data_IF_524161612236
#
_entry.id   IF_524161612236
#
_cell.length_a   1.000
_cell.length_b   1.000
_cell.length_c   1.000
_cell.angle_alpha   90.00
_cell.angle_beta   90.00
_cell.angle_gamma   90.00
#
_symmetry.space_group_name_H-M   'P 1'
#
loop_
_entity.id
_entity.type
_entity.pdbx_description
1 polymer ?
#
# COMPACT_ATOMS: atom_id res chain seq x y z
N UNK A 1 106.38 -4.44 -2.75
CA UNK A 1 105.72 -3.61 -3.66
C UNK A 1 105.70 -4.44 -4.99
N UNK A 2 105.16 -5.89 -5.53
CA UNK A 2 105.02 -6.68 -6.20
C UNK A 2 103.75 -6.68 -6.25
N UNK A 3 102.85 -7.35 -5.81
CA UNK A 3 101.76 -7.35 -5.79
C UNK A 3 100.64 -6.52 -6.30
N UNK A 4 100.75 -5.43 -6.42
CA UNK A 4 99.93 -3.91 -7.02
C UNK A 4 100.29 -3.84 -7.66
N UNK A 5 101.13 -4.48 -8.74
CA UNK A 5 101.63 -3.89 -10.38
C UNK A 5 101.10 -5.26 -11.01
N UNK A 6 100.79 -6.34 -10.59
CA UNK A 6 100.55 -7.59 -11.96
C UNK A 6 98.87 -7.35 -11.69
N UNK A 7 98.42 -7.34 -10.43
CA UNK A 7 97.08 -7.54 -10.62
C UNK A 7 95.94 -5.82 -10.85
N UNK A 8 96.79 -4.85 -11.43
CA UNK A 8 96.35 -3.68 -11.48
C UNK A 8 94.90 -4.11 -12.90
N UNK A 9 96.23 -4.11 -13.79
CA UNK A 9 94.68 -4.56 -14.98
C UNK A 9 93.44 -5.66 -14.87
N UNK A 10 93.35 -6.75 -14.03
CA UNK A 10 92.68 -7.16 -13.80
C UNK A 10 91.51 -6.81 -12.50
N UNK A 11 92.06 -5.86 -11.01
CA UNK A 11 91.30 -5.06 -10.70
C UNK A 11 90.38 -3.96 -11.20
N UNK A 12 91.18 -3.52 -12.49
CA UNK A 12 90.51 -2.80 -13.42
C UNK A 12 89.31 -2.70 -14.36
N UNK A 13 89.75 -3.69 -14.58
CA UNK A 13 88.55 -4.92 -15.55
C UNK A 13 87.32 -5.15 -14.68
N UNK A 14 87.71 -5.36 -13.41
CA UNK A 14 86.67 -6.03 -12.64
C UNK A 14 85.57 -5.24 -12.23
N UNK A 15 86.39 -3.45 -11.86
CA UNK A 15 86.07 -2.91 -11.34
C UNK A 15 84.67 -2.11 -12.35
N UNK A 16 85.23 -1.85 -13.41
CA UNK A 16 84.29 -1.45 -15.16
C UNK A 16 83.66 -2.69 -15.23
N UNK A 17 83.70 -4.26 -15.36
CA UNK A 17 82.34 -4.62 -15.20
C UNK A 17 81.24 -4.75 -14.44
N UNK A 18 81.79 -4.41 -12.50
CA UNK A 18 81.26 -3.97 -11.85
C UNK A 18 80.14 -2.93 -11.72
N UNK A 19 81.01 -1.52 -12.29
CA UNK A 19 80.24 -0.58 -12.88
C UNK A 19 79.69 -0.78 -13.99
N UNK A 20 79.37 -1.22 -14.31
CA UNK A 20 78.68 -1.61 -15.85
C UNK A 20 77.98 -2.19 -15.64
N UNK A 21 77.93 -3.70 -15.18
CA UNK A 21 76.83 -4.39 -14.18
C UNK A 21 75.72 -3.41 -13.95
N UNK A 22 76.79 -2.65 -12.61
CA UNK A 22 75.47 -2.06 -11.85
C UNK A 22 74.72 -0.76 -12.50
N UNK A 23 75.43 0.18 -13.72
CA UNK A 23 74.69 0.76 -14.45
C UNK A 23 73.78 0.05 -15.24
N UNK A 24 73.27 -1.24 -15.95
CA UNK A 24 72.64 -2.02 -16.39
C UNK A 24 71.62 -2.47 -15.59
N UNK A 25 71.78 -2.75 -14.14
CA UNK A 25 70.91 -3.35 -13.40
C UNK A 25 70.10 -1.86 -12.46
N UNK A 26 70.27 -0.67 -12.81
CA UNK A 26 70.07 0.45 -12.51
C UNK A 26 69.07 0.99 -13.83
N UNK A 27 69.47 0.83 -14.60
CA UNK A 27 68.79 1.39 -15.83
C UNK A 27 67.51 0.51 -16.46
N UNK A 28 67.78 -0.97 -15.59
CA UNK A 28 67.04 -1.90 -15.30
C UNK A 28 65.55 -1.60 -14.69
N UNK A 29 66.08 -1.71 -13.63
CA UNK A 29 65.01 -0.97 -12.69
C UNK A 29 64.27 0.16 -12.35
N UNK A 30 64.87 1.17 -12.86
CA UNK A 30 64.53 2.28 -13.40
C UNK A 30 63.63 2.38 -14.65
N UNK A 31 63.90 1.62 -15.58
CA UNK A 31 62.51 1.32 -16.71
C UNK A 31 61.41 0.46 -16.25
N UNK A 32 61.57 -0.45 -15.48
CA UNK A 32 60.39 -1.13 -14.31
C UNK A 32 59.65 -0.41 -13.84
N UNK A 33 60.31 0.66 -13.27
CA UNK A 33 59.76 1.57 -12.02
C UNK A 33 59.03 2.40 -12.97
N UNK A 34 59.48 3.15 -14.06
CA UNK A 34 58.98 4.26 -15.07
C UNK A 34 57.63 3.45 -15.55
N UNK A 35 57.63 2.14 -15.71
CA UNK A 35 56.50 1.53 -16.62
C UNK A 35 55.95 1.10 -15.26
N UNK A 36 55.34 0.76 -14.31
CA UNK A 36 55.05 0.78 -13.27
C UNK A 36 54.44 1.68 -12.66
N UNK A 37 55.02 2.85 -13.02
CA UNK A 37 54.58 4.13 -12.11
C UNK A 37 53.19 4.62 -13.68
N UNK A 38 53.84 4.50 -14.69
CA UNK A 38 52.60 4.76 -15.74
C UNK A 38 51.39 3.81 -15.77
N UNK A 39 52.02 2.78 -15.55
CA UNK A 39 50.49 1.88 -15.29
C UNK A 39 49.65 2.31 -14.24
N UNK A 40 50.47 2.58 -13.29
CA UNK A 40 49.33 3.30 -11.91
C UNK A 40 48.76 4.50 -12.58
N UNK A 41 49.29 5.78 -13.13
CA UNK A 41 48.69 6.66 -13.34
C UNK A 41 48.03 6.75 -14.68
N UNK A 42 47.62 6.08 -15.76
CA UNK A 42 46.80 5.41 -16.82
C UNK A 42 45.62 4.80 -15.85
N UNK A 43 45.80 3.72 -15.04
CA UNK A 43 44.73 3.12 -14.14
C UNK A 43 44.07 4.23 -13.33
N UNK A 44 44.78 5.11 -12.71
CA UNK A 44 43.73 6.59 -11.76
C UNK A 44 43.59 7.38 -12.95
N UNK A 45 43.80 7.86 -13.80
CA UNK A 45 43.04 8.12 -15.15
C UNK A 45 41.52 7.71 -15.91
N UNK A 46 41.68 5.88 -16.22
CA UNK A 46 40.38 5.47 -16.66
C UNK A 46 39.52 5.40 -15.31
N UNK A 47 40.47 5.16 -13.79
CA UNK A 47 39.37 5.30 -12.85
C UNK A 47 38.45 6.86 -12.79
N UNK A 48 39.38 8.07 -12.88
CA UNK A 48 38.49 9.10 -12.91
C UNK A 48 37.41 9.57 -14.21
N UNK A 49 38.06 9.22 -15.48
CA UNK A 49 36.60 8.91 -16.21
C UNK A 49 35.67 8.29 -16.16
N UNK A 50 35.77 7.00 -15.75
CA UNK A 50 34.76 6.10 -14.69
C UNK A 50 34.23 7.50 -14.04
N UNK A 51 35.01 7.61 -12.81
CA UNK A 51 34.21 8.18 -11.88
C UNK A 51 32.93 9.51 -12.24
N UNK A 52 33.89 10.50 -13.39
CA UNK A 52 33.31 11.42 -14.17
C UNK A 52 31.61 10.97 -15.03
N UNK A 53 32.12 9.74 -15.58
CA UNK A 53 30.70 9.25 -16.35
C UNK A 53 30.00 8.38 -15.47
N UNK A 54 30.01 8.13 -14.08
CA UNK A 54 28.63 7.77 -13.70
C UNK A 54 28.26 9.11 -12.50
N UNK A 55 29.01 10.19 -12.67
CA UNK A 55 28.61 11.50 -12.15
C UNK A 55 27.68 12.38 -13.18
N UNK A 56 27.89 12.38 -14.28
CA UNK A 56 26.86 12.42 -14.98
C UNK A 56 25.82 11.92 -15.55
N UNK A 57 26.03 10.78 -15.24
CA UNK A 57 24.49 9.32 -15.27
C UNK A 57 23.89 9.61 -13.92
N UNK A 58 24.51 9.82 -13.11
CA UNK A 58 23.68 10.78 -12.02
C UNK A 58 23.09 11.84 -12.19
N UNK A 59 23.98 12.56 -12.45
CA UNK A 59 23.27 14.27 -12.70
C UNK A 59 22.01 14.01 -13.73
N UNK A 60 22.10 13.03 -14.39
CA UNK A 60 20.98 13.22 -16.13
C UNK A 60 19.69 12.74 -14.67
N UNK A 61 20.02 12.02 -14.19
CA UNK A 61 19.10 10.78 -13.45
C UNK A 61 18.63 12.08 -12.70
N UNK A 62 19.01 12.63 -11.78
CA UNK A 62 18.85 13.62 -10.58
C UNK A 62 18.00 14.42 -11.55
N UNK A 63 18.01 15.26 -12.68
CA UNK A 63 17.19 16.12 -13.30
C UNK A 63 16.13 15.58 -14.12
N UNK A 64 16.36 14.35 -14.27
CA UNK A 64 14.94 13.63 -15.00
C UNK A 64 13.89 12.95 -13.77
N UNK A 65 14.28 12.74 -12.99
CA UNK A 65 13.66 12.20 -11.89
C UNK A 65 12.83 13.58 -11.12
N UNK A 66 13.41 14.59 -10.96
CA UNK A 66 13.46 16.04 -10.50
C UNK A 66 11.99 16.30 -11.74
N UNK A 67 12.47 16.03 -12.95
CA UNK A 67 10.97 16.99 -13.74
C UNK A 67 9.95 15.47 -14.49
N UNK A 68 10.18 14.26 -13.94
CA UNK A 68 9.13 13.77 -13.29
C UNK A 68 8.45 13.42 -12.79
N UNK A 69 8.82 13.93 -11.16
CA UNK A 69 8.11 14.32 -9.89
C UNK A 69 7.68 15.27 -10.09
N UNK A 70 8.23 16.64 -10.29
CA UNK A 70 6.93 17.48 -11.23
C UNK A 70 5.97 17.60 -11.90
N UNK A 71 6.09 16.72 -12.53
CA UNK A 71 4.86 16.18 -13.55
C UNK A 71 3.66 15.52 -12.70
N UNK A 72 3.97 14.43 -11.69
CA UNK A 72 3.48 13.54 -11.29
C UNK A 72 2.68 14.56 -10.04
N UNK A 73 3.62 15.54 -9.32
CA UNK A 73 3.22 16.40 -8.60
C UNK A 73 2.14 17.22 -9.02
N UNK A 74 1.90 17.69 -10.29
CA UNK A 74 1.24 18.32 -10.76
C UNK A 74 -0.14 17.75 -11.56
N UNK A 75 -0.09 15.97 -11.66
CA UNK A 75 -1.37 15.29 -11.70
C UNK A 75 -1.71 14.95 -10.26
N UNK A 76 -1.26 15.17 -9.39
CA UNK A 76 -1.75 14.78 -7.95
C UNK A 76 -1.28 13.43 -7.42
N UNK A 77 -0.57 12.27 -8.07
CA UNK A 77 -0.24 11.06 -8.19
C UNK A 77 0.21 11.22 -6.80
N UNK A 78 1.32 10.99 -6.30
CA UNK A 78 1.84 10.83 -5.00
C UNK A 78 0.94 11.35 -3.94
N UNK A 79 0.05 12.19 -4.09
CA UNK A 79 -1.05 12.68 -3.64
C UNK A 79 -2.24 11.57 -3.34
N UNK A 80 -2.52 11.00 -4.28
CA UNK A 80 -3.63 10.12 -4.34
C UNK A 80 -3.13 8.79 -4.39
N UNK A 81 -1.99 8.55 -4.06
CA UNK A 81 -1.45 7.14 -3.86
C UNK A 81 -1.01 7.06 -2.21
N UNK A 82 -1.09 7.87 -1.95
CA UNK A 82 -0.65 8.02 -0.62
C UNK A 82 -2.20 8.11 0.63
N UNK A 83 -3.11 8.91 0.13
CA UNK A 83 -4.20 8.33 0.57
C UNK A 83 -4.89 7.64 0.50
N UNK A 84 -4.73 6.65 -0.78
CA UNK A 84 -5.03 5.08 -0.90
C UNK A 84 -4.13 4.17 -0.09
N UNK A 85 -3.33 4.60 0.05
CA UNK A 85 -1.85 3.60 1.28
C UNK A 85 -2.85 4.24 2.69
N UNK A 86 -3.00 5.16 2.65
CA UNK A 86 -3.28 5.43 4.16
C UNK A 86 -4.92 4.98 4.53
N UNK A 87 -5.73 5.10 3.45
CA UNK A 87 -7.22 4.23 3.80
C UNK A 87 -6.97 3.04 3.79
N UNK A 88 -6.40 2.37 2.89
CA UNK A 88 -6.70 1.13 3.01
C UNK A 88 -5.21 -0.03 4.22
N UNK A 89 -4.81 1.07 4.76
CA UNK A 89 -3.63 0.34 5.72
C UNK A 89 -4.53 0.33 6.90
N UNK A 90 -5.11 1.24 7.17
CA UNK A 90 -6.02 1.31 8.18
C UNK A 90 -7.31 0.01 8.18
N UNK A 91 -8.24 -0.25 6.52
CA UNK A 91 -8.77 -1.04 6.73
C UNK A 91 -8.51 -2.22 6.62
N UNK A 92 -9.04 -3.14 7.83
CA UNK A 92 -9.28 -4.61 8.56
C UNK A 92 -9.80 -5.20 7.50
N UNK A 93 -9.28 -6.05 7.02
CA UNK A 93 -10.11 -6.74 6.34
C UNK A 93 -10.49 -8.64 7.12
N UNK A 94 -9.50 -9.00 7.46
CA UNK A 94 -9.62 -9.41 8.84
C UNK A 94 -8.41 -9.45 9.67
N UNK A 95 -8.39 -9.69 11.31
CA UNK A 95 -7.58 -9.24 12.29
C UNK A 95 -6.11 -8.89 11.89
N UNK A 96 -5.44 -9.52 10.89
CA UNK A 96 -4.06 -9.48 10.76
C UNK A 96 -4.08 -9.56 9.35
N UNK A 97 -4.42 -8.57 8.40
CA UNK A 97 -4.76 -8.69 7.22
C UNK A 97 -5.30 -7.14 6.91
N UNK A 98 -4.89 -6.49 5.80
CA UNK A 98 -5.19 -5.10 5.96
C UNK A 98 -5.21 -4.84 4.82
N UNK A 99 -6.45 -3.42 4.35
CA UNK A 99 -6.83 -3.46 2.83
C UNK A 99 -5.28 -3.26 1.74
N UNK A 100 -4.46 -3.11 2.39
CA UNK A 100 -3.06 -2.76 1.39
C UNK A 100 -2.33 -3.95 1.11
N UNK A 101 -2.47 -4.96 2.25
CA UNK A 101 -2.26 -6.11 1.73
C UNK A 101 -2.84 -6.90 0.25
N UNK A 102 -3.81 -6.71 0.59
CA UNK A 102 -5.54 -7.18 -0.89
C UNK A 102 -4.87 -6.21 -1.66
N UNK A 103 -4.60 -5.09 -1.70
CA UNK A 103 -4.01 -4.17 -2.35
C UNK A 103 -3.22 -4.46 -3.43
N UNK A 104 -1.81 -5.23 -2.48
CA UNK A 104 -0.50 -5.77 -2.81
C UNK A 104 -0.83 -6.47 -4.13
N UNK A 105 -2.01 -7.55 -3.05
CA UNK A 105 -1.95 -8.74 -4.01
C UNK A 105 -2.66 -8.63 -5.37
N UNK A 106 -4.11 -8.03 -5.05
CA UNK A 106 -4.62 -7.41 -6.68
C UNK A 106 -3.44 -6.91 -7.19
N UNK A 107 -2.78 -6.17 -7.10
CA UNK A 107 -1.77 -4.99 -7.95
C UNK A 107 -0.86 -5.82 -8.60
N UNK A 108 -0.64 -6.96 -8.36
CA UNK A 108 0.33 -8.37 -8.86
C UNK A 108 -0.33 -8.31 -10.28
N UNK A 109 0.97 -8.26 -11.23
CA UNK A 109 0.75 -8.88 -12.80
C UNK A 109 0.26 -9.98 -12.73
N UNK A 110 0.77 -11.28 -12.12
CA UNK A 110 0.30 -12.11 -12.62
C UNK A 110 -1.58 -12.68 -12.12
N UNK A 111 -2.28 -11.29 -11.32
CA UNK A 111 -3.55 -11.51 -11.22
C UNK A 111 -4.34 -10.42 -11.83
N UNK A 112 -4.07 -10.09 -12.65
CA UNK A 112 -4.11 -8.48 -13.93
C UNK A 112 -5.42 -9.00 -14.40
N UNK A 113 -5.38 -10.12 -14.65
CA UNK A 113 -7.14 -10.73 -15.57
C UNK A 113 -7.78 -11.16 -14.51
N UNK A 114 -7.83 -11.37 -13.38
CA UNK A 114 -8.99 -11.68 -12.06
C UNK A 114 -9.30 -10.40 -12.42
N UNK A 115 -8.44 -9.07 -11.86
CA UNK A 115 -9.08 -8.02 -11.37
C UNK A 115 -9.11 -6.98 -12.22
N UNK A 116 -10.04 -6.57 -12.50
CA UNK A 116 -10.47 -5.29 -13.74
C UNK A 116 -11.34 -4.47 -13.39
N UNK A 117 -10.65 -3.16 -13.11
CA UNK A 117 -11.36 -2.18 -13.03
C UNK A 117 -10.77 -1.47 -13.37
N UNK A 118 -11.44 -0.23 -13.92
CA UNK A 118 -10.82 1.26 -14.36
C UNK A 118 -9.79 2.19 -13.61
N UNK A 119 -10.13 2.22 -11.82
CA UNK A 119 -9.85 2.57 -10.70
C UNK A 119 -8.49 1.79 -10.50
N UNK A 120 -8.60 0.22 -10.74
CA UNK A 120 -7.16 -0.45 -10.45
C UNK A 120 -6.25 -0.33 -11.17
N UNK A 121 -6.69 -0.15 -12.88
CA UNK A 121 -5.74 -0.30 -13.90
C UNK A 121 -4.96 1.27 -13.65
N UNK A 122 -5.68 2.27 -13.59
CA UNK A 122 -5.23 3.93 -13.02
C UNK A 122 -3.99 3.79 -12.13
N UNK A 123 -4.22 2.93 -10.77
CA UNK A 123 -3.63 2.86 -9.64
C UNK A 123 -2.32 2.07 -10.31
N UNK A 124 -2.90 1.16 -11.31
CA UNK A 124 -1.61 0.52 -11.61
C UNK A 124 -0.48 1.16 -12.53
N UNK A 125 -0.91 2.38 -13.39
CA UNK A 125 -0.19 3.32 -14.33
C UNK A 125 0.22 4.03 -13.62
N UNK A 126 -0.04 4.76 -12.58
CA UNK A 126 0.58 5.67 -11.87
C UNK A 126 1.26 5.34 -10.83
N UNK A 127 1.41 3.57 -10.27
CA UNK A 127 2.79 3.34 -9.40
C UNK A 127 3.47 2.43 -10.81
N UNK A 128 3.08 1.97 -11.86
CA UNK A 128 4.47 1.75 -13.00
C UNK A 128 5.01 2.84 -13.13
N UNK A 129 4.99 4.27 -13.48
CA UNK A 129 5.09 5.47 -13.48
C UNK A 129 6.38 5.72 -12.77
N UNK A 130 6.47 5.37 -11.22
CA UNK A 130 7.15 5.80 -10.44
C UNK A 130 8.00 4.49 -10.07
N UNK A 131 7.69 3.31 -10.29
CA UNK A 131 8.05 2.07 -10.54
C UNK A 131 9.91 2.35 -11.38
N UNK A 132 9.54 2.57 -12.53
CA UNK A 132 10.66 3.22 -13.31
C UNK A 132 11.59 3.74 -13.28
N UNK A 133 11.42 5.02 -12.51
CA UNK A 133 12.01 6.07 -11.35
C UNK A 133 13.18 4.93 -10.66
N UNK A 134 12.63 4.44 -10.09
CA UNK A 134 13.15 3.40 -9.07
C UNK A 134 14.15 2.27 -9.28
N UNK A 135 13.70 1.71 -11.05
CA UNK A 135 14.18 0.41 -11.40
C UNK A 135 15.42 1.55 -12.52
N UNK A 136 15.61 2.51 -12.70
CA UNK A 136 16.81 3.04 -13.09
C UNK A 136 17.72 3.52 -11.84
N UNK A 137 17.15 4.20 -10.69
CA UNK A 137 17.72 4.27 -9.77
C UNK A 137 19.01 3.20 -9.16
N UNK A 138 18.09 1.85 -8.91
CA UNK A 138 18.84 0.96 -8.57
C UNK A 138 20.10 0.41 -9.72
N UNK A 139 19.49 0.38 -11.25
CA UNK A 139 20.86 0.10 -12.27
C UNK A 139 22.12 0.92 -11.85
N UNK A 140 21.70 2.51 -11.67
CA UNK A 140 22.43 3.25 -11.12
C UNK A 140 23.19 3.07 -10.16
N UNK A 141 22.86 2.42 -8.87
CA UNK A 141 23.75 1.69 -7.82
C UNK A 141 24.66 0.81 -7.94
N UNK A 142 23.58 0.15 -8.76
CA UNK A 142 24.84 -1.15 -9.47
C UNK A 142 26.15 -0.69 -10.22
N UNK A 143 25.96 0.29 -10.86
CA UNK A 143 27.15 1.20 -11.50
C UNK A 143 28.23 1.58 -11.01
N UNK A 144 28.03 2.38 -9.42
CA UNK A 144 29.12 2.35 -8.90
C UNK A 144 28.57 3.61 -7.67
N UNK A 145 29.29 4.05 -6.89
CA UNK A 145 28.92 5.12 -5.93
C UNK A 145 28.27 6.55 -6.19
N UNK A 146 27.17 7.00 -5.13
CA UNK A 146 26.38 8.22 -5.65
C UNK A 146 27.17 9.29 -5.12
N UNK A 147 27.67 10.16 -5.63
CA UNK A 147 27.98 11.42 -5.62
C UNK A 147 27.22 12.21 -4.19
N UNK A 148 28.23 12.50 -3.46
CA UNK A 148 27.34 13.08 -2.00
C UNK A 148 26.48 14.23 -1.83
N UNK A 149 26.02 15.58 -3.05
CA UNK A 149 25.54 15.98 -3.43
C UNK A 149 23.92 15.98 -4.20
N UNK A 150 24.13 14.69 -4.76
CA UNK A 150 23.04 14.34 -5.61
C UNK A 150 22.14 12.94 -4.14
N UNK A 151 23.25 12.93 -3.53
CA UNK A 151 23.10 12.07 -2.41
C UNK A 151 21.82 12.44 -1.23
N UNK A 152 22.30 13.57 -1.19
CA UNK A 152 21.37 14.89 -0.31
C UNK A 152 20.41 15.40 -1.41
N UNK A 153 20.32 16.09 -2.77
CA UNK A 153 19.22 16.18 -3.64
C UNK A 153 18.07 15.33 -3.60
N UNK A 154 18.72 14.34 -3.83
CA UNK A 154 17.39 13.15 -3.88
C UNK A 154 16.92 12.49 -2.78
N UNK A 155 17.45 12.59 -1.44
CA UNK A 155 17.38 11.55 -0.21
C UNK A 155 15.86 11.51 -0.13
N UNK A 156 15.18 12.95 -0.15
CA UNK A 156 14.02 13.24 0.39
C UNK A 156 12.72 12.85 -0.54
N UNK A 157 13.39 13.16 -1.85
CA UNK A 157 12.37 12.97 -2.87
C UNK A 157 12.46 11.12 -3.02
N UNK A 158 13.16 10.49 -2.95
CA UNK A 158 13.51 8.68 -3.02
C UNK A 158 12.26 7.87 -1.86
N UNK A 159 13.10 9.03 -0.93
CA UNK A 159 12.54 8.17 0.70
C UNK A 159 10.68 8.51 0.81
N UNK A 160 10.51 9.71 0.11
CA UNK A 160 9.08 9.70 0.41
C UNK A 160 8.59 9.06 -0.78
N UNK A 161 8.91 9.06 -1.85
CA UNK A 161 8.24 7.81 -3.07
C UNK A 161 8.16 6.82 -2.81
N UNK A 162 9.47 6.47 -1.64
CA UNK A 162 9.53 5.11 -1.87
C UNK A 162 8.56 4.47 -0.50
N UNK A 163 8.24 5.06 0.33
CA UNK A 163 7.80 4.95 1.75
C UNK A 163 6.39 4.77 1.48
N UNK A 164 5.86 5.91 0.32
CA UNK A 164 4.57 5.85 -0.12
C UNK A 164 3.93 3.98 -0.84
N UNK A 165 5.22 3.97 -1.66
CA UNK A 165 4.61 3.18 -2.93
C UNK A 165 5.41 1.32 -2.31
N UNK A 166 6.21 1.51 -1.73
CA UNK A 166 6.66 -0.12 -1.58
C UNK A 166 5.78 -1.06 -0.88
N UNK A 167 4.63 -0.34 0.32
CA UNK A 167 3.81 -1.19 0.80
C UNK A 167 2.90 -1.97 -0.75
N UNK A 168 2.67 -1.71 -1.53
CA UNK A 168 1.59 -2.33 -2.57
C UNK A 168 2.43 -2.89 -3.58
N UNK A 169 3.65 -2.89 -3.56
CA UNK A 169 4.55 -3.78 -4.47
C UNK A 169 4.86 -5.23 -3.81
N UNK A 170 4.98 -6.32 -4.53
CA UNK A 170 5.46 -7.73 -4.20
C UNK A 170 6.72 -7.49 -4.74
N UNK A 171 7.25 -8.75 -4.42
CA UNK A 171 8.52 -10.02 -4.74
C UNK A 171 9.72 -8.84 -5.07
N UNK A 172 10.31 -8.58 -6.78
CA UNK A 172 11.73 -8.46 -7.27
C UNK A 172 11.15 -6.81 -7.19
N UNK A 173 9.81 -6.42 -7.94
CA UNK A 173 9.31 -4.77 -7.49
C UNK A 173 9.54 -4.48 -6.15
N UNK A 174 9.28 -4.63 -5.02
CA UNK A 174 9.32 -4.24 -3.61
C UNK A 174 10.96 -3.88 -3.34
N UNK A 175 11.79 -5.46 -3.68
CA UNK A 175 12.93 -5.08 -3.20
C UNK A 175 13.98 -4.08 -3.99
N UNK A 176 13.41 -3.60 -4.86
CA UNK A 176 14.30 -2.76 -6.36
C UNK A 176 13.97 -1.64 -5.48
N UNK A 177 12.80 -0.91 -5.19
CA UNK A 177 12.25 -0.45 -4.54
C UNK A 177 13.27 0.23 -2.79
N UNK A 178 12.89 -0.52 -2.03
CA UNK A 178 13.50 -0.81 -0.95
C UNK A 178 15.35 -0.51 -1.08
N UNK A 179 15.81 -1.52 -2.14
CA UNK A 179 17.48 -1.09 -2.01
C UNK A 179 17.32 0.53 -2.20
N UNK A 180 16.55 1.18 -3.27
CA UNK A 180 16.92 2.29 -3.38
C UNK A 180 16.77 3.40 -1.92
N UNK A 181 15.96 3.14 -1.17
CA UNK A 181 15.28 3.90 -0.05
C UNK A 181 16.05 3.43 1.16
N UNK A 182 16.48 2.36 1.12
CA UNK A 182 17.63 2.05 2.38
C UNK A 182 19.29 2.62 1.90
N UNK A 183 19.59 2.87 0.69
CA UNK A 183 20.73 3.64 -0.02
C UNK A 183 20.68 5.22 0.40
N UNK A 184 19.44 5.60 0.17
CA UNK A 184 19.19 7.30 0.36
C UNK A 184 18.79 7.39 1.31
N UNK A 185 18.25 7.16 1.95
CA UNK A 185 17.38 6.86 3.57
C UNK A 185 18.35 6.35 4.45
N UNK A 186 18.05 6.18 5.67
CA UNK A 186 18.34 6.00 7.08
C UNK A 186 17.36 4.67 7.73
N UNK A 187 16.68 4.65 6.68
CA UNK A 187 15.78 3.29 7.14
C UNK A 187 16.57 1.90 6.85
N UNK A 188 16.36 1.32 8.06
CA UNK A 188 17.33 -0.09 7.88
C UNK A 188 15.26 -0.78 7.67
N UNK A 189 16.02 -2.29 6.77
CA UNK A 189 14.64 -2.82 6.87
C UNK A 189 14.88 -3.81 8.27
N UNK A 190 13.40 -4.02 8.26
CA UNK A 190 13.66 -5.39 9.49
C UNK A 190 13.15 -6.48 8.73
N UNK A 191 13.98 -7.47 9.00
CA UNK A 191 14.06 -8.47 8.17
C UNK A 191 12.95 -9.46 8.74
N UNK A 192 11.95 -9.15 9.66
CA UNK A 192 11.24 -10.05 10.31
C UNK A 192 9.64 -9.14 9.55
N UNK A 193 9.96 -7.91 8.71
CA UNK A 193 8.95 -7.47 8.37
C UNK A 193 8.51 -8.10 6.94
N UNK A 194 9.94 -8.23 6.25
CA UNK A 194 9.89 -8.76 5.23
C UNK A 194 8.91 -10.37 5.02
N UNK A 195 9.75 -11.15 6.08
CA UNK A 195 9.33 -12.14 6.28
C UNK A 195 7.93 -12.48 6.34
N UNK A 196 7.13 -11.79 7.50
CA UNK A 196 5.54 -11.62 7.57
C UNK A 196 5.11 -11.17 6.18
N UNK A 197 5.66 -10.42 5.83
CA UNK A 197 4.80 -9.68 4.14
C UNK A 197 4.64 -11.19 3.44
N UNK A 198 5.79 -11.79 3.45
CA UNK A 198 6.11 -13.23 1.98
C UNK A 198 5.03 -14.33 2.31
N UNK A 199 5.25 -14.25 3.75
CA UNK A 199 4.19 -15.64 4.08
C UNK A 199 2.55 -15.46 4.38
N UNK A 200 2.34 -14.03 4.76
CA UNK A 200 1.12 -13.59 3.93
C UNK A 200 0.79 -13.65 2.79
N UNK A 201 1.34 -12.98 2.18
CA UNK A 201 1.64 -13.09 0.98
C UNK A 201 1.18 -14.35 0.31
N UNK A 202 1.95 -15.92 0.60
CA UNK A 202 0.87 -17.03 0.43
C UNK A 202 0.10 -17.75 1.27
N UNK A 203 -0.65 -17.38 1.88
CA UNK A 203 -1.57 -17.89 3.09
C UNK A 203 -3.22 -16.93 2.45
N UNK A 204 -2.51 -15.57 1.75
CA UNK A 204 -3.87 -14.64 1.64
C UNK A 204 -4.86 -14.87 0.81
N UNK A 205 -5.10 -16.19 -0.14
CA UNK A 205 -5.96 -16.94 -0.76
C UNK A 205 -6.51 -18.00 0.15
N UNK A 206 -6.25 -18.66 0.98
CA UNK A 206 -6.34 -19.49 2.16
C UNK A 206 -7.56 -18.57 3.17
N UNK A 207 -6.58 -17.37 3.76
CA UNK A 207 -7.21 -16.83 4.78
C UNK A 207 -8.79 -15.33 4.10
N UNK A 208 -8.94 -15.37 3.12
CA UNK A 208 -10.00 -14.94 2.09
C UNK A 208 -10.49 -15.81 1.26
N UNK A 209 -11.31 -16.49 1.15
CA UNK A 209 -11.66 -17.29 0.30
C UNK A 209 -12.84 -16.80 -1.09
N UNK A 210 -13.05 -15.36 -0.57
CA UNK A 210 -13.74 -14.58 -1.34
C UNK A 210 -13.17 -13.41 -2.02
N UNK A 211 -11.94 -13.55 -2.34
CA UNK A 211 -10.89 -12.44 -2.29
C UNK A 211 -10.91 -12.26 -4.14
N UNK A 212 -11.33 -13.34 -4.77
CA UNK A 212 -11.83 -12.78 -6.60
C UNK A 212 -13.06 -12.26 -6.58
N UNK A 213 -13.90 -12.80 -5.26
CA UNK A 213 -15.29 -11.88 -5.42
C UNK A 213 -15.15 -9.96 -4.75
N UNK A 214 -13.91 -10.05 -4.32
CA UNK A 214 -13.41 -8.40 -4.18
C UNK A 214 -13.18 -7.47 -5.39
N UNK A 215 -13.52 -5.96 -5.47
CA UNK A 215 -13.83 -5.50 -6.43
C UNK A 215 -13.24 -4.15 -5.81
N UNK A 216 -12.02 -3.76 -6.30
CA UNK A 216 -11.23 -2.30 -5.88
C UNK A 216 -12.38 -0.74 -7.25
N UNK A 217 -12.92 -0.43 -6.19
CA UNK A 217 -12.86 1.32 -7.24
C UNK A 217 -14.86 0.50 -7.73
N UNK A 218 -15.71 1.87 -7.08
CA UNK A 218 -17.13 1.92 -7.89
C UNK A 218 -17.57 2.47 -9.30
N UNK A 219 -18.16 2.91 -9.35
CA UNK A 219 -18.42 3.94 -10.43
C UNK A 219 -17.82 5.64 -10.67
N UNK A 220 -17.24 5.72 -9.36
CA UNK A 220 -16.22 6.91 -9.29
C UNK A 220 -15.40 6.63 -10.25
N UNK A 221 -14.80 7.42 -11.25
CA UNK A 221 -13.36 7.29 -12.17
C UNK A 221 -12.24 7.76 -11.35
N UNK A 222 -12.55 8.12 -10.17
CA UNK A 222 -10.81 8.63 -9.32
C UNK A 222 -10.98 7.52 -8.42
N UNK A 223 -9.49 6.69 -8.29
CA UNK A 223 -9.28 5.73 -7.35
C UNK A 223 -9.01 6.33 -6.20
N UNK A 224 -8.57 8.01 -6.04
CA UNK A 224 -8.28 8.17 -4.69
C UNK A 224 -9.36 8.26 -3.65
N UNK A 225 -10.35 8.54 -4.17
CA UNK A 225 -11.64 8.49 -3.61
C UNK A 225 -12.27 6.81 -2.97
N UNK A 226 -11.50 5.70 -3.40
CA UNK A 226 -11.53 4.70 -2.76
C UNK A 226 -11.12 4.17 -1.52
N UNK A 227 -12.35 4.05 -0.80
CA UNK A 227 -11.83 3.67 0.42
C UNK A 227 -12.16 1.84 1.08
N UNK A 228 -12.99 1.64 0.94
CA UNK A 228 -13.12 -0.22 0.85
C UNK A 228 -13.30 -0.68 -0.70
N UNK A 229 -13.32 -2.12 -0.40
CA UNK A 229 -13.74 -3.06 -1.42
C UNK A 229 -14.87 -3.15 -1.50
N UNK A 230 -15.60 -3.58 -2.54
CA UNK A 230 -16.95 -3.73 -3.10
C UNK A 230 -17.04 -5.23 -3.52
N UNK A 231 -18.39 -6.35 -2.67
CA UNK A 231 -18.48 -7.53 -3.46
C UNK A 231 -18.87 -7.33 -4.77
N UNK A 232 -18.11 -8.31 -6.20
CA UNK A 232 -18.92 -8.14 -6.98
C UNK A 232 -19.56 -9.20 -7.72
N UNK A 233 -21.07 -9.84 -7.07
CA UNK A 233 -21.53 -10.98 -7.15
C UNK A 233 -22.45 -10.50 -8.22
N UNK A 234 -22.20 -11.42 -9.36
CA UNK A 234 -23.59 -11.69 -10.42
C UNK A 234 -24.55 -12.97 -9.87
N UNK A 235 -25.35 -12.41 -9.43
CA UNK A 235 -26.78 -13.71 -8.98
C UNK A 235 -26.95 -14.15 -10.00
N UNK A 236 -26.79 -15.63 -10.30
CA UNK A 236 -27.50 -16.55 -11.09
C UNK A 236 -28.78 -17.03 -10.99
N UNK A 237 -29.80 -17.40 -11.88
CA UNK A 237 -31.48 -17.54 -11.50
C UNK A 237 -31.54 -19.07 -10.84
N UNK A 238 -31.36 -19.24 -9.32
CA UNK A 238 -31.43 -20.56 -8.70
C UNK A 238 -32.77 -19.95 -7.45
N UNK A 239 -33.96 -20.55 -7.66
CA UNK A 239 -35.12 -19.23 -6.28
C UNK A 239 -35.22 -19.96 -4.90
N UNK A 240 -34.63 -20.96 -4.59
CA UNK A 240 -34.53 -21.30 -3.31
C UNK A 240 -33.17 -20.34 -2.57
N UNK A 241 -31.77 -21.28 -3.02
CA UNK A 241 -30.63 -20.65 -2.65
C UNK A 241 -30.54 -19.10 -3.03
N UNK A 242 -31.36 -18.51 -3.52
CA UNK A 242 -31.49 -17.05 -4.04
C UNK A 242 -32.01 -16.45 -2.90
N UNK A 243 -32.89 -16.85 -2.17
CA UNK A 243 -33.48 -15.84 -1.20
C UNK A 243 -32.86 -15.62 -0.04
N UNK A 244 -31.48 -17.17 0.29
CA UNK A 244 -30.62 -16.17 1.04
C UNK A 244 -29.56 -15.89 0.94
N UNK A 245 -29.40 -15.66 -0.69
CA UNK A 245 -28.13 -15.02 -1.22
C UNK A 245 -28.37 -13.96 -1.46
N UNK A 246 -30.20 -13.51 -1.55
CA UNK A 246 -30.49 -12.47 -1.81
C UNK A 246 -30.52 -11.57 -0.61
N UNK A 247 -30.99 -12.09 0.88
CA UNK A 247 -30.59 -11.54 2.16
C UNK A 247 -29.34 -11.51 2.68
N UNK A 248 -28.34 -12.13 2.09
CA UNK A 248 -26.78 -11.76 2.38
C UNK A 248 -26.47 -10.53 2.14
N UNK A 249 -26.82 -10.20 0.68
CA UNK A 249 -25.71 -9.15 0.19
C UNK A 249 -26.93 -8.11 -0.33
N UNK A 250 -28.47 -8.12 0.09
CA UNK A 250 -29.15 -6.82 -0.21
C UNK A 250 -29.08 -6.03 1.09
N UNK A 251 -29.43 -6.67 2.03
CA UNK A 251 -29.71 -6.71 3.69
C UNK A 251 -28.68 -6.40 4.70
N UNK A 252 -27.87 -7.67 4.75
CA UNK A 252 -26.85 -7.63 5.95
C UNK A 252 -25.66 -7.13 5.62
N UNK A 253 -25.26 -7.78 4.37
CA UNK A 253 -23.91 -7.20 4.00
C UNK A 253 -23.57 -5.59 3.84
N UNK A 254 -25.08 -4.97 3.18
CA UNK A 254 -24.80 -3.82 2.82
C UNK A 254 -25.10 -3.40 4.16
N UNK A 255 -26.14 -3.43 4.59
CA UNK A 255 -26.42 -3.23 6.76
C UNK A 255 -25.16 -2.88 7.13
N UNK A 256 -24.46 -4.43 7.34
CA UNK A 256 -22.91 -4.19 7.50
C UNK A 256 -22.07 -3.32 7.46
N UNK A 257 -21.90 -3.00 6.03
CA UNK A 257 -21.04 -1.75 5.44
C UNK A 257 -21.07 -0.56 5.82
N UNK A 258 -22.32 -0.23 6.43
CA UNK A 258 -22.85 0.95 7.21
C UNK A 258 -21.88 1.23 8.44
N UNK A 259 -20.64 2.05 8.55
CA UNK A 259 -20.88 2.41 9.99
C UNK A 259 -21.28 2.59 11.14
N UNK A 260 -22.34 3.20 10.52
CA UNK A 260 -23.29 4.14 11.67
C UNK A 260 -23.80 2.53 12.46
N UNK A 261 -24.08 1.53 12.02
CA UNK A 261 -24.65 0.63 13.14
C UNK A 261 -23.52 -0.57 13.51
N UNK A 262 -21.87 0.06 13.07
CA UNK A 262 -21.27 -0.70 13.80
C UNK A 262 -21.63 -1.55 15.43
N UNK A 263 -21.40 -0.84 15.94
CA UNK A 263 -22.00 -0.89 17.26
C UNK A 263 -23.23 -1.99 18.05
N UNK A 264 -24.33 -1.75 17.07
CA UNK A 264 -25.45 -2.44 17.53
C UNK A 264 -25.59 -3.99 16.51
N UNK A 265 -24.46 -4.00 15.51
CA UNK A 265 -24.28 -5.15 14.69
C UNK A 265 -23.08 -6.12 15.73
N UNK A 266 -22.57 -5.28 16.38
CA UNK A 266 -21.30 -6.24 17.04
C UNK A 266 -21.93 -6.62 18.52
N UNK A 267 -22.70 -5.23 19.10
CA UNK A 267 -23.39 -5.60 20.44
C UNK A 267 -24.60 -7.01 20.19
N UNK A 268 -25.26 -6.84 19.14
CA UNK A 268 -26.25 -7.76 18.82
C UNK A 268 -25.33 -9.84 18.55
N UNK A 269 -24.47 -9.51 17.85
CA UNK A 269 -23.77 -10.44 17.56
C UNK A 269 -22.62 -11.05 18.41
N UNK A 270 -22.54 -10.12 19.65
CA UNK A 270 -22.21 -10.88 20.79
C UNK A 270 -23.34 -11.67 21.10
N UNK A 271 -24.76 -11.05 21.79
CA UNK A 271 -25.55 -11.76 22.61
C UNK A 271 -25.99 -13.26 21.96
N UNK A 272 -26.07 -13.10 20.39
CA UNK A 272 -26.35 -14.35 19.79
C UNK A 272 -26.02 -15.12 19.14
N UNK A 273 -24.25 -15.57 19.63
CA UNK A 273 -23.48 -15.87 19.36
C UNK A 273 -23.89 -17.25 19.17
N UNK A 274 -23.91 -18.05 17.79
CA UNK A 274 -24.26 -19.62 17.31
C UNK A 274 -23.39 -20.18 17.38
N UNK A 275 -23.26 -20.89 19.15
CA UNK A 275 -23.31 -22.60 18.92
C UNK A 275 -24.21 -23.38 18.29
N UNK A 276 -23.27 -24.46 17.12
CA UNK A 276 -21.90 -24.77 16.66
C UNK A 276 -21.34 -23.46 16.21
N UNK A 277 -20.34 -23.28 16.72
CA UNK A 277 -19.28 -22.05 15.78
C UNK A 277 -19.02 -22.74 14.45
N UNK A 278 -18.68 -22.28 13.15
CA UNK A 278 -17.83 -22.90 12.64
C UNK A 278 -16.75 -22.32 12.44
N UNK A 279 -15.69 -23.39 12.67
CA UNK A 279 -14.09 -23.36 12.50
C UNK A 279 -13.88 -23.11 11.57
N UNK A 280 -14.71 -21.99 10.39
CA UNK A 280 -14.19 -21.44 9.69
C UNK A 280 -13.29 -19.68 9.56
N UNK A 281 -13.40 -18.89 10.56
CA UNK A 281 -13.11 -17.94 10.96
C UNK A 281 -12.60 -17.70 12.13
N UNK A 282 -11.85 -16.69 12.68
CA UNK A 282 -11.54 -16.39 13.99
C UNK A 282 -12.63 -15.75 14.66
N UNK A 283 -12.92 -16.66 15.99
CA UNK A 283 -13.99 -17.07 17.07
C UNK A 283 -13.78 -15.25 17.34
N UNK A 284 -15.05 -14.94 18.35
CA UNK A 284 -15.30 -13.37 18.80
C UNK A 284 -14.60 -14.07 20.19
N UNK A 285 -13.62 -13.04 20.87
CA UNK A 285 -13.33 -13.64 21.82
C UNK A 285 -13.80 -11.94 22.83
N UNK A 286 -13.64 -12.32 24.25
CA UNK A 286 -14.47 -11.42 25.33
C UNK A 286 -13.45 -10.20 25.17
N UNK A 287 -12.34 -10.11 24.71
CA UNK A 287 -11.82 -8.81 24.53
C UNK A 287 -11.93 -8.15 23.53
N UNK A 288 -12.66 -8.51 22.43
CA UNK A 288 -12.61 -7.57 21.50
C UNK A 288 -13.57 -6.76 21.05
N UNK A 289 -13.20 -5.54 20.72
CA UNK A 289 -13.31 -4.46 20.24
C UNK A 289 -14.97 -4.42 19.28
N UNK A 290 -15.81 -3.63 19.65
CA UNK A 290 -16.64 -3.61 18.91
C UNK A 290 -16.33 -3.38 17.42
N UNK A 291 -15.45 -2.73 16.74
CA UNK A 291 -14.77 -3.10 15.51
C UNK A 291 -13.67 -4.30 14.99
N UNK A 292 -13.35 -4.68 16.24
CA UNK A 292 -12.79 -6.04 16.04
C UNK A 292 -13.80 -7.07 15.09
N UNK A 293 -15.30 -7.06 17.00
CA UNK A 293 -16.76 -8.12 16.13
C UNK A 293 -17.26 -7.80 14.85
N UNK A 294 -17.39 -6.57 14.81
CA UNK A 294 -17.76 -6.31 13.31
C UNK A 294 -16.90 -6.41 12.12
N UNK A 295 -15.69 -6.54 12.38
CA UNK A 295 -14.83 -6.74 11.01
C UNK A 295 -14.62 -8.27 10.85
N UNK A 296 -14.75 -9.25 12.51
CA UNK A 296 -14.75 -10.98 11.92
C UNK A 296 -16.40 -11.10 11.17
N UNK A 297 -17.53 -10.18 12.09
CA UNK A 297 -19.16 -10.61 11.03
C UNK A 297 -19.13 -10.22 9.60
N UNK A 298 -18.51 -9.22 9.57
CA UNK A 298 -18.10 -9.13 8.25
C UNK A 298 -17.39 -9.72 7.09
N UNK A 299 -16.25 -10.35 7.53
CA UNK A 299 -15.53 -11.71 6.86
C UNK A 299 -17.21 -12.57 7.03
N UNK A 300 -17.55 -12.90 7.86
CA UNK A 300 -18.31 -14.08 7.95
C UNK A 300 -19.45 -14.41 7.44
N UNK A 301 -19.83 -12.62 7.01
CA UNK A 301 -20.92 -12.47 6.49
C UNK A 301 -20.40 -12.60 4.60
N UNK A 302 -19.13 -12.43 4.58
CA UNK A 302 -18.64 -12.78 2.88
C UNK A 302 -18.14 -13.92 2.91
N UNK A 303 -17.98 -14.67 3.50
CA UNK A 303 -17.78 -16.44 2.95
C UNK A 303 -18.71 -16.75 3.07
N UNK A 304 -19.70 -16.86 3.86
CA UNK A 304 -21.28 -17.30 3.31
C UNK A 304 -21.64 -17.02 1.74
N UNK A 305 -21.69 -15.43 1.59
CA UNK A 305 -21.74 -15.57 0.26
C UNK A 305 -20.93 -16.15 -0.63
N UNK A 306 -19.67 -16.11 -0.18
CA UNK A 306 -18.95 -16.94 -1.15
C UNK A 306 -19.19 -18.69 -1.61
N UNK A 307 -19.82 -19.12 -0.41
CA UNK A 307 -19.89 -20.79 -0.20
C UNK A 307 -21.14 -20.54 -1.18
N UNK A 308 -22.63 -19.75 -0.75
CA UNK A 308 -23.65 -19.70 -1.37
C UNK A 308 -23.02 -19.77 -3.13
N UNK A 309 -22.03 -18.99 -3.58
CA UNK A 309 -22.11 -18.79 -5.09
C UNK A 309 -20.90 -19.95 -5.35
N UNK A 310 -20.67 -20.97 -4.95
CA UNK A 310 -19.76 -22.18 -5.01
C UNK A 310 -20.79 -23.15 -4.51
N UNK A 311 -21.37 -23.79 -5.59
CA UNK A 311 -22.47 -25.09 -4.66
C UNK A 311 -21.44 -26.40 -4.05
N UNK A 312 -20.87 -26.60 -4.95
CA UNK A 312 -19.60 -27.67 -3.90
C UNK A 312 -19.14 -27.85 -3.00
N UNK A 313 -18.47 -26.45 -2.69
CA UNK A 313 -18.40 -25.92 -1.00
C UNK A 313 -19.50 -25.78 0.23
N UNK A 314 -20.62 -25.54 -0.57
CA UNK A 314 -22.24 -25.57 0.07
C UNK A 314 -22.79 -26.31 0.57
N UNK A 315 -22.60 -27.63 -0.23
CA UNK A 315 -23.35 -29.24 0.28
C UNK A 315 -22.35 -29.41 1.21
N UNK A 316 -20.66 -29.20 1.24
CA UNK A 316 -20.66 -29.32 2.72
C UNK A 316 -20.65 -29.26 3.84
N UNK A 317 -21.45 -27.62 4.19
CA UNK A 317 -22.01 -27.30 5.23
C UNK A 317 -23.24 -26.79 5.12
N UNK A 318 -24.47 -27.27 4.74
CA UNK A 318 -25.67 -26.95 4.24
C UNK A 318 -26.26 -26.98 6.05
N UNK A 319 -26.41 -28.21 6.31
CA UNK A 319 -26.92 -28.23 7.89
C UNK A 319 -26.62 -27.00 8.78
N UNK A 320 -25.32 -26.83 9.23
CA UNK A 320 -25.07 -25.79 9.76
C UNK A 320 -25.40 -24.45 9.41
N UNK A 321 -25.28 -24.24 7.75
CA UNK A 321 -25.46 -22.63 7.42
C UNK A 321 -26.86 -22.62 7.44
N UNK A 322 -27.58 -23.58 7.81
CA UNK A 322 -29.26 -23.38 7.84
C UNK A 322 -29.39 -22.95 8.91
N UNK A 323 -28.92 -23.51 10.10
CA UNK A 323 -29.28 -22.87 11.19
C UNK A 323 -28.37 -21.33 11.65
N UNK A 324 -27.45 -21.01 11.13
CA UNK A 324 -26.82 -19.84 11.47
C UNK A 324 -27.31 -18.83 10.40
N UNK A 325 -28.14 -19.20 9.52
CA UNK A 325 -29.06 -17.88 9.08
C UNK A 325 -30.43 -17.68 9.23
N UNK A 326 -30.88 -18.66 10.50
CA UNK A 326 -31.64 -17.92 11.17
C UNK A 326 -31.24 -17.22 12.07
N UNK A 327 -30.07 -17.51 12.76
CA UNK A 327 -29.68 -16.53 13.68
C UNK A 327 -29.47 -14.69 12.55
N UNK A 328 -28.63 -15.04 12.01
CA UNK A 328 -28.25 -14.08 11.01
C UNK A 328 -29.33 -13.05 10.63
N UNK A 329 -30.46 -13.45 9.89
CA UNK A 329 -32.09 -12.95 9.97
C UNK A 329 -32.45 -12.62 11.45
N UNK A 330 -32.43 -12.89 12.53
CA UNK A 330 -32.44 -12.35 13.93
C UNK A 330 -31.56 -11.19 14.53
N UNK A 331 -29.99 -11.47 14.15
CA UNK A 331 -29.76 -10.31 14.23
C UNK A 331 -30.05 -8.81 13.22
N UNK A 332 -29.98 -9.13 12.25
CA UNK A 332 -30.40 -8.73 11.19
C UNK A 332 -31.85 -7.32 11.78
N UNK A 333 -32.68 -8.13 11.72
CA UNK A 333 -34.26 -8.21 12.30
C UNK A 333 -33.90 -6.89 13.37
N UNK A 334 -33.32 -7.78 14.56
CA UNK A 334 -33.01 -6.79 15.99
C UNK A 334 -32.54 -5.62 15.62
N UNK A 335 -31.65 -5.66 14.88
CA UNK A 335 -31.10 -4.11 14.31
C UNK A 335 -31.67 -3.16 13.95
N UNK A 336 -32.50 -3.62 12.78
CA UNK A 336 -33.52 -3.17 11.99
C UNK A 336 -34.70 -2.40 13.10
N UNK A 337 -34.58 -3.16 13.75
CA UNK A 337 -35.77 -2.74 15.03
C UNK A 337 -35.29 -1.61 15.55
N UNK A 338 -34.07 -1.31 15.91
CA UNK A 338 -33.51 -0.33 16.97
C UNK A 338 -33.53 0.71 15.89
N UNK A 339 -33.26 0.83 14.63
CA UNK A 339 -33.34 1.98 13.31
C UNK A 339 -34.10 2.53 14.03
N UNK A 340 -35.68 2.55 14.37
CA UNK A 340 -37.28 3.28 14.28
C UNK A 340 -36.48 5.05 14.83
N UNK A 341 -35.71 4.79 16.23
CA UNK A 341 -35.53 5.65 16.21
C UNK A 341 -35.33 6.82 15.34
N UNK A 342 -33.73 6.51 14.69
CA UNK A 342 -33.35 7.40 13.88
C UNK A 342 -34.87 7.92 12.35
N UNK A 343 -35.50 7.25 11.78
CA UNK A 343 -36.62 7.20 11.34
C UNK A 343 -37.87 8.31 11.76
N UNK A 344 -37.70 7.65 13.27
CA UNK A 344 -38.72 8.82 14.03
C UNK A 344 -38.11 10.40 14.19
N UNK A 345 -36.41 10.36 14.70
CA UNK A 345 -36.05 11.35 14.77
C UNK A 345 -35.81 12.43 13.67
N UNK A 346 -35.78 11.41 12.09
CA UNK A 346 -36.28 12.16 11.11
C UNK A 346 -37.12 12.60 10.36
N UNK A 347 -38.08 12.05 10.63
CA UNK A 347 -39.44 12.40 10.34
C UNK A 347 -39.84 13.67 11.23
N UNK A 348 -39.40 13.80 12.95
CA UNK A 348 -39.90 14.70 13.72
C UNK A 348 -38.97 15.75 13.33
N UNK A 349 -38.05 15.68 12.31
CA UNK A 349 -37.41 16.85 12.27
C UNK A 349 -37.59 17.35 10.97
N UNK A 350 -37.89 16.55 10.05
CA UNK A 350 -39.00 16.99 9.02
C UNK A 350 -40.23 17.84 8.85
N UNK A 351 -41.18 16.80 9.78
CA UNK A 351 -41.91 18.07 10.82
C UNK A 351 -42.15 19.06 11.12
N UNK A 352 -40.37 19.34 12.30
CA UNK A 352 -40.45 20.46 12.78
C UNK A 352 -40.16 21.37 11.61
N UNK A 353 -39.09 21.03 10.15
CA UNK A 353 -38.60 21.86 9.76
C UNK A 353 -40.05 22.49 9.26
N UNK A 354 -41.07 21.87 8.47
CA UNK A 354 -42.02 22.52 7.72
C UNK A 354 -42.83 23.54 8.57
N UNK A 355 -43.03 23.00 9.89
CA UNK A 355 -43.97 23.75 10.92
C UNK A 355 -42.88 24.96 10.96
N UNK A 356 -41.77 25.19 10.98
CA UNK A 356 -41.02 26.14 10.92
C UNK A 356 -41.11 26.88 9.90
N UNK A 357 -41.00 26.07 8.24
CA UNK A 357 -41.49 27.33 7.47
C UNK A 357 -43.10 27.65 6.80
N UNK A 358 -44.00 27.06 8.12
CA UNK A 358 -45.29 27.60 7.87
C UNK A 358 -45.41 28.46 8.64
N UNK A 359 -44.64 28.61 9.63
CA UNK A 359 -44.40 29.74 10.43
C UNK A 359 -43.69 31.27 9.81
N UNK A 360 -42.86 30.93 8.99
CA UNK A 360 -42.15 31.56 8.50
C UNK A 360 -42.94 32.52 7.23
N UNK A 361 -43.81 32.13 7.02
CA UNK A 361 -45.14 32.13 5.67
C UNK A 361 -46.55 32.87 6.21
N UNK A 362 -46.32 32.92 7.31
CA UNK A 362 -47.70 33.38 8.00
C UNK A 362 -47.64 35.01 8.74
N UNK A 363 -48.42 35.47 7.97
CA UNK A 363 -47.99 36.85 8.54
C UNK A 363 -48.77 37.70 9.68
N UNK A 364 -48.90 37.75 10.73
CA UNK A 364 -48.92 38.64 11.99
C UNK A 364 -48.33 38.30 12.72
N UNK A 365 -47.71 36.82 13.48
CA UNK A 365 -46.84 37.34 14.42
C UNK A 365 -45.33 37.17 14.53
N UNK A 366 -44.43 37.65 13.38
CA UNK A 366 -43.08 37.24 13.43
C UNK A 366 -42.33 38.70 12.78
N UNK A 367 -42.68 39.78 13.74
CA UNK A 367 -42.21 41.13 12.90
C UNK A 367 -41.26 41.74 13.87
N UNK A 368 -39.93 40.24 14.81
CA UNK A 368 -38.98 40.66 15.10
C UNK A 368 -38.12 40.33 14.25
N UNK A 369 -37.02 40.59 13.65
CA UNK A 369 -36.06 40.53 12.77
C UNK A 369 -34.99 39.52 13.97
N UNK A 370 -34.66 39.62 14.76
CA UNK A 370 -34.05 38.69 15.78
C UNK A 370 -35.13 37.39 15.90
N UNK A 371 -36.50 37.35 16.24
CA UNK A 371 -37.33 36.15 16.24
C UNK A 371 -37.39 35.49 14.57
N UNK A 372 -36.80 36.24 13.62
CA UNK A 372 -36.70 35.77 12.32
C UNK A 372 -35.56 35.15 11.87
N UNK A 373 -34.09 35.64 12.86
CA UNK A 373 -33.06 35.23 12.39
C UNK A 373 -32.61 33.82 13.50
N UNK A 374 -33.27 33.36 14.92
CA UNK A 374 -33.11 32.47 15.78
C UNK A 374 -34.14 31.16 15.31
N UNK A 375 -34.96 31.34 14.78
CA UNK A 375 -36.24 30.56 13.93
C UNK A 375 -34.59 29.84 12.60
N UNK A 376 -34.47 30.72 11.67
CA UNK A 376 -33.51 30.36 10.95
C UNK A 376 -32.60 29.74 11.23
N UNK A 377 -32.03 29.79 12.47
CA UNK A 377 -30.60 29.29 13.20
C UNK A 377 -30.78 28.09 13.33
N UNK A 378 -32.24 28.27 14.06
CA UNK A 378 -32.82 26.55 14.67
C UNK A 378 -32.77 25.83 13.39
N UNK A 379 -33.70 26.03 12.15
CA UNK A 379 -33.87 25.25 11.07
C UNK A 379 -32.22 24.86 10.56
N UNK A 380 -31.22 25.75 10.52
CA UNK A 380 -30.27 24.97 10.02
C UNK A 380 -29.13 24.06 10.80
N UNK A 381 -29.72 24.30 12.76
CA UNK A 381 -29.02 23.57 13.42
C UNK A 381 -30.30 22.10 13.07
N UNK A 382 -31.07 21.85 12.95
CA UNK A 382 -31.92 20.73 12.40
C UNK A 382 -31.09 19.99 11.31
N UNK A 383 -31.11 21.29 10.32
CA UNK A 383 -30.74 20.55 8.80
C UNK A 383 -29.29 19.99 8.99
N UNK A 384 -28.74 20.70 10.37
CA UNK A 384 -26.88 20.14 10.22
C UNK A 384 -27.56 18.94 11.05
N UNK A 385 -27.93 18.40 11.82
CA UNK A 385 -28.55 17.37 12.59
C UNK A 385 -29.12 15.88 11.79
N UNK A 386 -29.93 16.42 10.70
CA UNK A 386 -30.05 15.61 9.79
C UNK A 386 -28.78 15.17 8.85
N UNK A 387 -27.96 16.10 8.46
CA UNK A 387 -26.45 15.87 8.04
C UNK A 387 -25.38 15.14 8.56
N UNK A 388 -25.07 15.37 9.63
CA UNK A 388 -24.57 14.85 10.69
C UNK A 388 -24.65 13.37 11.05
N UNK A 389 -25.83 12.83 10.62
CA UNK A 389 -26.41 11.21 11.11
C UNK A 389 -26.23 11.02 9.78
#
# INVERSE_FOLDING_TARGET
MAFAKDYREEITLAYYCFYSALTIAMFIVGTIFLRNRDRRDEQRREWRQFEERISREWRQFAEKISSEYSKLKAEGIPRKISKVKDNFEKLSIIFEITGVDVLRYMLDDDNRQHFKTTQLENLREDLQSIFQLFNVCSSLLLLGKVPKNIKEELKDLVTDLGEMTYPLFKGERRKIILKCVEHFGNSRRDPETERRSSELDARLEEAIPYLNNLRFGTFNLDYSECSNFSLNVTVTNQVCRQADLTFLITELHKDLEDTRYMTDFATKWREQQPTPFFNLIDPVNRSDTDEDVHVKFLHEVRVYIHLFLNEDKLVQYHEQITVIMITLRDVSKEVKEIRPTEVIVKETCERLIEDLQSLHSSPPHCNSQEFCDKLTQLKDTLCEIQIIR
#
